data_IF_569783031066
#
_entry.id   IF_569783031066
#
_cell.length_a   1.000
_cell.length_b   1.000
_cell.length_c   1.000
_cell.angle_alpha   90.00
_cell.angle_beta   90.00
_cell.angle_gamma   90.00
#
_symmetry.space_group_name_H-M   'P 1'
#
loop_
_entity.id
_entity.type
_entity.pdbx_description
1 polymer ?
#
# COMPACT_ATOMS: atom_id res chain seq x y z
N UNK A 1 8.73 -19.34 -23.38
CA UNK A 1 8.65 -17.82 -24.32
C UNK A 1 7.96 -16.65 -22.79
N UNK A 2 7.12 -17.16 -21.95
CA UNK A 2 6.60 -16.63 -20.85
C UNK A 2 7.57 -16.26 -19.76
N UNK A 3 8.49 -16.74 -19.61
CA UNK A 3 9.53 -16.48 -18.43
C UNK A 3 10.41 -15.30 -18.59
N UNK A 4 11.05 -15.70 -20.12
CA UNK A 4 11.56 -14.47 -20.18
C UNK A 4 10.91 -12.86 -20.07
N UNK A 5 9.43 -13.06 -20.77
CA UNK A 5 8.53 -11.92 -20.57
C UNK A 5 8.15 -11.57 -19.55
N UNK A 6 8.02 -12.44 -18.33
CA UNK A 6 7.71 -12.34 -17.21
C UNK A 6 8.93 -11.96 -16.29
N UNK A 7 10.03 -12.15 -16.29
CA UNK A 7 11.00 -11.72 -16.12
C UNK A 7 11.44 -10.19 -16.33
N UNK A 8 11.26 -10.02 -17.68
CA UNK A 8 11.34 -8.31 -18.11
C UNK A 8 10.04 -7.55 -17.71
N UNK A 9 9.09 -8.02 -17.36
CA UNK A 9 8.06 -7.45 -17.06
C UNK A 9 8.41 -7.24 -15.42
N UNK A 10 8.91 -7.92 -14.65
CA UNK A 10 9.12 -8.27 -13.12
C UNK A 10 10.17 -7.12 -12.72
N UNK A 11 11.21 -7.04 -13.48
CA UNK A 11 12.27 -5.99 -13.74
C UNK A 11 11.78 -4.74 -13.74
N UNK A 12 11.02 -4.19 -14.75
CA UNK A 12 10.09 -3.19 -14.68
C UNK A 12 9.94 -2.75 -13.86
N UNK A 13 8.77 -3.70 -13.29
CA UNK A 13 7.94 -3.39 -11.65
C UNK A 13 8.92 -3.02 -10.86
N UNK A 14 9.73 -3.74 -10.48
CA UNK A 14 10.89 -3.57 -9.53
C UNK A 14 11.33 -2.12 -9.38
N UNK A 15 12.31 -1.72 -10.61
CA UNK A 15 12.43 -1.10 -11.11
C UNK A 15 11.64 0.33 -10.64
N UNK A 16 10.09 0.90 -11.36
CA UNK A 16 9.59 1.60 -11.23
C UNK A 16 9.44 1.46 -9.16
N UNK A 17 8.99 0.86 -8.40
CA UNK A 17 8.62 0.38 -7.10
C UNK A 17 10.00 1.41 -6.49
N UNK A 18 11.24 0.92 -7.28
CA UNK A 18 12.24 1.37 -6.62
C UNK A 18 12.19 2.79 -6.74
N UNK A 19 11.98 3.64 -7.86
CA UNK A 19 12.42 4.95 -8.57
C UNK A 19 10.74 5.65 -7.64
N UNK A 20 9.51 5.31 -7.49
CA UNK A 20 8.85 6.00 -6.74
C UNK A 20 9.33 5.71 -5.15
N UNK A 21 9.71 4.83 -4.71
CA UNK A 21 10.47 4.83 -3.05
C UNK A 21 11.32 5.40 -3.02
N UNK A 22 12.18 6.26 -4.41
CA UNK A 22 13.48 6.99 -3.98
C UNK A 22 13.00 8.57 -4.09
N UNK A 23 11.54 9.21 -4.79
CA UNK A 23 11.07 9.88 -4.60
C UNK A 23 9.89 10.32 -3.47
N UNK A 24 9.55 9.23 -2.86
CA UNK A 24 8.82 9.36 -1.73
C UNK A 24 9.72 9.53 -0.40
N UNK A 25 11.13 9.40 -0.61
CA UNK A 25 11.91 9.40 0.38
C UNK A 25 12.43 11.04 0.10
N UNK A 26 12.44 11.49 -1.15
CA UNK A 26 13.24 12.89 -1.68
C UNK A 26 11.87 13.86 -1.08
N UNK A 27 10.49 13.17 -0.84
CA UNK A 27 9.42 14.19 -0.73
C UNK A 27 9.24 14.23 0.90
N UNK A 28 9.48 12.86 1.36
CA UNK A 28 8.90 12.83 3.00
C UNK A 28 10.28 13.47 3.60
N UNK A 29 11.76 13.34 2.95
CA UNK A 29 12.95 13.60 3.78
C UNK A 29 13.64 15.40 3.62
N UNK A 30 13.94 15.29 2.11
CA UNK A 30 14.40 16.32 1.44
C UNK A 30 13.42 17.31 1.27
N UNK A 31 12.22 17.17 1.03
CA UNK A 31 11.24 18.12 0.25
C UNK A 31 10.53 18.94 1.45
N UNK A 32 10.52 17.71 2.62
CA UNK A 32 9.27 18.38 3.67
C UNK A 32 9.37 19.37 4.40
N UNK A 33 10.26 20.17 4.88
CA UNK A 33 10.72 21.27 4.96
C UNK A 33 9.90 22.70 4.50
N UNK A 34 9.64 22.36 3.25
CA UNK A 34 9.03 23.53 2.22
C UNK A 34 8.08 23.18 1.75
N UNK A 35 7.39 21.61 1.52
CA UNK A 35 6.25 21.50 1.05
C UNK A 35 5.23 21.30 2.40
N UNK A 36 5.78 21.34 3.58
CA UNK A 36 4.63 21.25 4.85
C UNK A 36 4.70 22.63 5.41
N UNK A 37 5.54 23.67 4.50
CA UNK A 37 4.55 25.04 4.27
C UNK A 37 3.15 26.02 3.32
N UNK A 38 3.08 24.31 2.64
CA UNK A 38 1.94 24.77 1.72
C UNK A 38 0.85 23.99 2.46
N UNK A 39 0.24 25.02 3.00
CA UNK A 39 -1.17 23.93 3.65
C UNK A 39 -2.05 24.52 2.64
N UNK A 40 -2.93 23.16 1.97
CA UNK A 40 -3.81 23.05 1.32
C UNK A 40 -5.13 23.01 1.77
N UNK A 41 -5.65 22.75 2.95
CA UNK A 41 -6.46 22.89 3.46
C UNK A 41 -6.44 22.71 5.47
N UNK A 42 -6.75 24.22 5.83
CA UNK A 42 -6.83 24.45 6.91
C UNK A 42 -8.16 24.72 7.48
N UNK A 43 -9.22 23.74 8.04
CA UNK A 43 -10.52 23.82 8.99
C UNK A 43 -10.34 23.34 10.27
N UNK A 44 -10.58 23.88 11.16
CA UNK A 44 -11.27 23.65 12.32
C UNK A 44 -12.44 23.38 12.47
N UNK A 45 -12.62 21.52 12.71
CA UNK A 45 -13.83 20.59 13.08
C UNK A 45 -13.60 20.64 14.86
N UNK A 46 -14.72 20.85 15.03
CA UNK A 46 -14.43 20.87 16.61
C UNK A 46 -13.85 21.06 17.46
N UNK A 47 -13.28 22.28 17.18
CA UNK A 47 -12.20 23.21 17.91
C UNK A 47 -10.61 22.30 17.61
N UNK A 48 -10.63 21.05 16.75
CA UNK A 48 -9.18 20.79 16.29
C UNK A 48 -9.14 21.41 15.37
N UNK A 49 -7.39 21.87 14.57
CA UNK A 49 -7.02 22.11 13.83
C UNK A 49 -7.20 21.34 12.80
N UNK A 50 -7.42 20.50 11.73
CA UNK A 50 -7.00 19.71 10.70
C UNK A 50 -6.55 19.96 9.37
N UNK A 51 -5.25 20.02 9.53
CA UNK A 51 -4.47 21.03 8.39
C UNK A 51 -3.75 19.58 7.61
N UNK A 52 -4.25 19.74 5.95
CA UNK A 52 -3.82 18.87 4.99
C UNK A 52 -2.59 19.46 4.73
N UNK A 53 -1.41 19.20 4.17
CA UNK A 53 -0.26 19.87 3.73
C UNK A 53 -0.14 19.06 2.15
N UNK A 54 0.34 19.86 1.28
CA UNK A 54 0.90 19.13 0.29
C UNK A 54 1.94 18.12 0.30
N UNK A 55 2.58 18.38 1.33
CA UNK A 55 3.43 16.84 1.75
C UNK A 55 2.83 15.67 1.72
N UNK A 56 1.72 15.88 2.67
CA UNK A 56 0.85 14.33 3.17
C UNK A 56 -0.27 14.24 1.98
N UNK A 57 -0.40 15.14 1.08
CA UNK A 57 -1.29 14.59 -0.57
C UNK A 57 -0.14 14.03 -1.29
N UNK A 58 1.22 14.44 -1.50
CA UNK A 58 1.59 13.87 -2.25
C UNK A 58 2.44 12.65 -1.63
N UNK A 59 2.36 12.10 -0.70
CA UNK A 59 2.84 11.13 0.07
C UNK A 59 1.65 10.34 -0.17
N UNK A 60 0.78 11.05 0.14
CA UNK A 60 -0.66 9.70 -0.64
C UNK A 60 -0.79 9.36 -1.93
N UNK A 61 -0.33 10.09 -2.97
CA UNK A 61 -0.77 9.85 -3.91
C UNK A 61 0.34 8.90 -4.59
N UNK A 62 1.90 8.80 -4.15
CA UNK A 62 2.92 8.55 -4.05
C UNK A 62 2.63 6.69 -3.38
N UNK A 63 2.34 6.81 -2.66
CA UNK A 63 1.37 4.87 -1.26
C UNK A 63 0.95 4.46 -2.46
N UNK A 64 -0.41 5.33 -2.87
CA UNK A 64 -1.21 4.40 -3.71
C UNK A 64 -0.93 4.23 -5.10
N UNK A 65 0.32 4.86 -5.96
CA UNK A 65 1.21 4.28 -6.49
C UNK A 65 2.32 3.19 -6.37
N UNK A 66 2.66 2.91 -5.44
CA UNK A 66 3.74 2.10 -4.89
C UNK A 66 2.69 0.93 -4.43
N UNK A 67 1.83 0.94 -3.95
CA UNK A 67 0.29 -0.52 -3.69
C UNK A 67 0.18 -1.08 -4.76
N UNK A 68 -0.20 -0.03 -6.19
CA UNK A 68 -0.58 -0.53 -7.66
C UNK A 68 0.62 -1.21 -8.17
N UNK A 69 1.83 -0.37 -7.78
CA UNK A 69 2.86 -0.99 -8.69
C UNK A 69 3.08 -2.59 -7.88
N UNK A 70 3.27 -2.36 -6.62
CA UNK A 70 3.62 -3.92 -5.76
C UNK A 70 2.25 -5.08 -6.43
N UNK A 71 1.10 -4.85 -6.40
CA UNK A 71 -0.01 -5.60 -6.60
C UNK A 71 0.43 -6.27 -8.45
N UNK A 72 1.03 -5.24 -9.29
CA UNK A 72 1.27 -5.12 -10.62
C UNK A 72 2.28 -6.59 -10.53
N UNK A 73 2.82 -6.96 -9.75
CA UNK A 73 3.90 -7.69 -9.47
C UNK A 73 3.23 -9.22 -9.25
N UNK A 74 2.35 -9.02 -9.27
CA UNK A 74 1.52 -10.91 -9.02
C UNK A 74 1.53 -11.17 -11.01
N UNK A 75 0.91 -10.44 -11.77
CA UNK A 75 0.84 -10.96 -13.42
C UNK A 75 2.29 -11.47 -13.63
N UNK A 76 3.46 -10.97 -13.29
CA UNK A 76 4.88 -10.74 -14.22
C UNK A 76 4.88 -12.39 -13.10
N UNK A 77 5.03 -12.60 -11.97
CA UNK A 77 5.29 -13.89 -11.14
C UNK A 77 4.71 -15.03 -11.62
N UNK A 78 3.04 -14.77 -11.90
CA UNK A 78 1.95 -15.82 -12.41
C UNK A 78 2.68 -16.39 -13.59
N UNK A 79 3.03 -15.58 -14.44
CA UNK A 79 3.94 -15.50 -16.01
C UNK A 79 5.14 -16.91 -15.80
N UNK A 80 5.87 -16.84 -14.54
CA UNK A 80 7.15 -17.59 -14.00
C UNK A 80 6.36 -18.97 -13.72
N UNK A 81 5.44 -18.96 -12.76
CA UNK A 81 5.40 -19.94 -12.03
C UNK A 81 4.12 -20.80 -13.01
N UNK A 82 3.68 -20.01 -14.18
CA UNK A 82 3.05 -21.19 -15.05
C UNK A 82 4.55 -22.27 -15.75
N UNK A 83 5.58 -21.59 -16.47
CA UNK A 83 6.16 -22.48 -16.94
C UNK A 83 7.22 -23.24 -16.00
N UNK A 84 7.50 -22.54 -14.71
CA UNK A 84 8.47 -23.26 -13.91
C UNK A 84 7.96 -24.38 -12.87
N UNK A 85 6.28 -24.13 -12.54
CA UNK A 85 5.70 -24.62 -11.57
C UNK A 85 4.52 -25.28 -12.21
N UNK A 86 4.21 -26.27 -13.42
CA UNK A 86 2.75 -25.88 -13.94
C UNK A 86 1.46 -26.55 -13.19
N UNK A 87 2.13 -27.58 -12.64
CA UNK A 87 1.21 -28.25 -11.34
C UNK A 87 0.97 -27.63 -10.52
N UNK A 88 1.49 -26.57 -9.56
CA UNK A 88 1.42 -25.57 -8.65
C UNK A 88 1.58 -24.30 -8.76
N UNK A 89 1.79 -24.06 -10.45
CA UNK A 89 1.31 -22.77 -10.69
C UNK A 89 0.47 -21.62 -10.15
N UNK A 90 -0.85 -22.51 -10.22
CA UNK A 90 -2.25 -21.62 -9.56
C UNK A 90 -2.38 -21.43 -7.95
N UNK A 91 -1.72 -22.42 -7.36
CA UNK A 91 -1.68 -22.25 -5.70
C UNK A 91 -0.32 -20.92 -5.38
N UNK A 92 0.81 -21.50 -6.10
CA UNK A 92 2.16 -20.65 -6.03
C UNK A 92 1.60 -18.86 -6.56
N UNK A 93 0.80 -18.62 -7.06
CA UNK A 93 0.91 -17.49 -7.49
C UNK A 93 -0.43 -16.99 -6.65
N UNK A 94 -1.30 -17.89 -6.55
CA UNK A 94 -2.84 -17.11 -5.44
C UNK A 94 -1.54 -16.94 -3.86
N UNK A 95 -1.22 -18.00 -3.47
CA UNK A 95 -0.73 -17.57 -2.18
C UNK A 95 0.54 -16.26 -2.39
N UNK A 96 1.27 -16.00 -3.32
CA UNK A 96 2.15 -14.54 -3.63
C UNK A 96 1.18 -13.62 -3.90
N UNK A 97 0.21 -13.27 -4.52
CA UNK A 97 -1.34 -12.50 -4.96
C UNK A 97 -1.60 -12.10 -3.26
N UNK A 98 -1.76 -12.80 -2.54
CA UNK A 98 -2.07 -12.36 -0.94
C UNK A 98 -0.93 -11.96 -0.17
N UNK A 99 0.22 -12.67 -0.16
CA UNK A 99 1.27 -11.97 0.45
C UNK A 99 1.74 -10.35 -0.59
N UNK A 100 1.41 -10.25 -1.67
CA UNK A 100 1.47 -8.85 -2.20
C UNK A 100 0.68 -8.05 -1.11
N UNK A 101 -1.05 -8.43 -1.24
CA UNK A 101 -1.78 -7.84 -0.69
C UNK A 101 -1.69 -7.38 0.66
N UNK A 102 -0.84 -8.15 1.63
CA UNK A 102 -0.33 -8.03 3.05
C UNK A 102 0.30 -6.66 3.19
N UNK A 103 1.17 -7.28 2.36
CA UNK A 103 2.44 -5.79 2.02
C UNK A 103 1.96 -4.48 1.52
N UNK A 104 1.05 -4.24 0.30
CA UNK A 104 0.21 -3.18 0.42
C UNK A 104 -0.46 -2.77 1.50
N UNK A 105 -1.68 -3.94 2.06
CA UNK A 105 -2.11 -3.32 3.10
C UNK A 105 -1.40 -2.73 4.55
N UNK A 106 -0.14 -3.65 5.00
CA UNK A 106 0.86 -2.72 5.48
C UNK A 106 1.22 -1.35 5.46
N UNK A 107 1.54 -1.27 4.08
CA UNK A 107 1.68 0.16 3.51
C UNK A 107 0.96 1.20 3.74
N UNK A 108 -0.08 0.37 3.24
CA UNK A 108 -1.23 1.58 3.49
C UNK A 108 -1.96 1.76 4.62
N UNK A 109 -1.54 0.69 5.92
CA UNK A 109 -1.71 1.09 7.14
C UNK A 109 -0.43 1.76 7.51
N UNK A 110 0.40 2.04 7.32
CA UNK A 110 1.79 3.04 7.95
C UNK A 110 1.53 4.46 7.49
N UNK A 111 0.89 4.63 6.30
CA UNK A 111 0.70 6.05 5.37
C UNK A 111 -0.22 6.53 5.28
N UNK A 112 -1.47 5.77 5.48
CA UNK A 112 -2.78 6.29 5.66
C UNK A 112 -3.16 6.72 6.99
N UNK A 113 -2.74 6.74 8.56
CA UNK A 113 -2.83 6.36 9.09
C UNK A 113 -3.48 7.83 9.79
N UNK A 114 -2.44 8.95 9.50
CA UNK A 114 -2.45 10.13 10.06
C UNK A 114 -3.68 10.93 9.42
N UNK A 115 -3.71 10.52 7.62
CA UNK A 115 -4.43 10.89 7.19
C UNK A 115 -5.78 10.56 7.23
N UNK A 116 -6.10 9.63 7.13
CA UNK A 116 -7.62 8.61 7.65
C UNK A 116 -8.46 9.13 8.91
N UNK A 117 -7.49 9.16 9.96
CA UNK A 117 -7.85 8.89 11.48
C UNK A 117 -8.15 10.90 11.56
N UNK A 118 -7.36 11.68 10.80
CA UNK A 118 -7.49 13.22 10.78
C UNK A 118 -8.89 13.29 9.92
N UNK A 119 -9.45 12.92 9.18
CA UNK A 119 -10.87 12.98 8.39
C UNK A 119 -11.93 11.98 9.36
N UNK A 120 -11.56 10.61 10.14
CA UNK A 120 -12.26 10.43 11.02
C UNK A 120 -13.09 11.44 12.22
N UNK A 121 -11.99 11.84 12.69
CA UNK A 121 -11.86 12.71 13.81
C UNK A 121 -13.12 13.99 13.49
N UNK A 122 -13.36 14.19 12.17
CA UNK A 122 -14.40 15.29 12.38
C UNK A 122 -15.73 14.78 12.87
N UNK A 123 -16.25 13.48 12.32
CA UNK A 123 -17.48 12.63 12.98
C UNK A 123 -17.39 12.06 14.48
N UNK A 124 -16.04 11.78 14.84
CA UNK A 124 -15.72 10.75 15.97
C UNK A 124 -14.54 11.15 16.83
N UNK A 125 -14.74 10.74 17.96
CA UNK A 125 -13.91 10.95 19.03
C UNK A 125 -12.45 10.59 18.06
N UNK A 126 -11.37 10.85 18.90
CA UNK A 126 -9.65 10.57 18.22
C UNK A 126 -9.44 9.27 18.49
N UNK A 127 -9.92 8.68 19.89
CA UNK A 127 -9.33 7.50 20.42
C UNK A 127 -10.54 6.23 19.61
N UNK A 128 -11.53 6.85 19.40
CA UNK A 128 -12.69 5.94 18.74
C UNK A 128 -12.19 5.46 17.08
N UNK A 129 -11.80 6.94 16.48
CA UNK A 129 -11.00 6.77 15.10
C UNK A 129 -9.79 5.99 14.97
N UNK A 130 -9.31 6.33 15.90
CA UNK A 130 -7.92 5.42 15.49
C UNK A 130 -8.07 4.00 15.93
N UNK A 131 -9.28 3.47 16.82
CA UNK A 131 -9.51 2.02 17.16
C UNK A 131 -10.15 1.39 16.09
N UNK A 132 -11.28 2.43 15.35
CA UNK A 132 -11.35 1.49 14.37
C UNK A 132 -10.95 1.54 13.11
N UNK A 133 -9.59 2.77 12.78
CA UNK A 133 -8.57 2.59 11.94
C UNK A 133 -7.56 1.06 12.23
N UNK A 134 -7.20 0.92 13.21
CA UNK A 134 -6.78 -0.39 13.81
C UNK A 134 -7.20 -1.72 13.14
N UNK A 135 -8.72 -1.79 13.80
CA UNK A 135 -9.32 -2.94 13.75
C UNK A 135 -9.68 -2.96 12.53
N UNK A 136 -9.79 -1.92 11.03
CA UNK A 136 -10.07 -2.07 9.71
C UNK A 136 -8.87 -3.17 9.19
N UNK A 137 -7.86 -2.76 9.64
CA UNK A 137 -6.45 -3.27 8.94
C UNK A 137 -6.17 -4.41 9.75
N UNK A 138 -6.53 -4.71 10.75
CA UNK A 138 -6.43 -6.02 11.57
C UNK A 138 -7.14 -7.07 11.13
N UNK A 139 -8.54 -6.78 10.93
CA UNK A 139 -9.58 -7.45 9.98
C UNK A 139 -9.03 -7.58 8.48
N UNK A 140 -9.30 -6.85 8.04
CA UNK A 140 -8.20 -6.64 6.64
C UNK A 140 -7.07 -7.70 6.28
N UNK A 141 -6.34 -7.61 7.18
CA UNK A 141 -4.96 -8.27 7.26
C UNK A 141 -4.97 -9.72 7.83
N UNK A 142 -6.05 -10.23 8.78
CA UNK A 142 -6.32 -11.62 8.84
C UNK A 142 -7.19 -12.17 8.11
N UNK A 143 -8.05 -11.59 7.15
CA UNK A 143 -8.78 -12.23 6.31
C UNK A 143 -7.38 -12.51 5.10
N UNK A 144 -6.82 -11.66 5.04
CA UNK A 144 -5.42 -11.83 3.89
C UNK A 144 -4.49 -13.15 4.22
N UNK A 145 -4.40 -13.41 5.51
CA UNK A 145 -3.60 -14.72 6.24
C UNK A 145 -4.51 -15.40 5.81
N UNK A 146 -5.82 -15.70 5.84
CA UNK A 146 -6.76 -16.98 6.04
C UNK A 146 -6.91 -17.54 4.78
N UNK A 147 -6.47 -16.21 3.74
CA UNK A 147 -6.72 -16.48 2.59
C UNK A 147 -5.24 -17.26 1.76
N UNK A 148 -4.31 -17.05 2.39
CA UNK A 148 -3.10 -17.31 2.78
C UNK A 148 -3.33 -19.20 3.10
N UNK A 149 -3.45 -19.24 3.96
CA UNK A 149 -3.78 -21.03 4.69
C UNK A 149 -4.78 -21.78 3.64
N UNK A 150 -5.70 -20.84 3.58
CA UNK A 150 -7.16 -21.72 2.77
C UNK A 150 -6.04 -22.32 1.35
N UNK A 151 -5.18 -21.54 0.47
CA UNK A 151 -4.89 -21.52 -0.78
C UNK A 151 -3.83 -22.78 -0.72
N UNK A 152 -3.28 -23.03 0.39
CA UNK A 152 -1.87 -23.86 0.82
C UNK A 152 -2.60 -25.15 1.45
N UNK A 153 -3.98 -25.00 2.43
CA UNK A 153 -4.32 -26.23 2.52
C UNK A 153 -5.06 -27.27 1.41
N UNK A 154 -6.04 -26.27 0.28
CA UNK A 154 -6.44 -26.81 -0.92
C UNK A 154 -5.61 -27.67 -2.00
#
# INVERSE_FOLDING_TARGET
MSIKKGSKLLVRQISAIIIVFIILWLVGRVFSAELNRIVIVDTTVMGKPISLNVTQLASLILVLIMAVLIKGMGEPLSLIYQEALKSKAPIASGVTDNILNLVVIAILYMFLRSLVTSLMVVMLEERIANIIYDLIFIIAGLATVYGIIKKLTE
#
